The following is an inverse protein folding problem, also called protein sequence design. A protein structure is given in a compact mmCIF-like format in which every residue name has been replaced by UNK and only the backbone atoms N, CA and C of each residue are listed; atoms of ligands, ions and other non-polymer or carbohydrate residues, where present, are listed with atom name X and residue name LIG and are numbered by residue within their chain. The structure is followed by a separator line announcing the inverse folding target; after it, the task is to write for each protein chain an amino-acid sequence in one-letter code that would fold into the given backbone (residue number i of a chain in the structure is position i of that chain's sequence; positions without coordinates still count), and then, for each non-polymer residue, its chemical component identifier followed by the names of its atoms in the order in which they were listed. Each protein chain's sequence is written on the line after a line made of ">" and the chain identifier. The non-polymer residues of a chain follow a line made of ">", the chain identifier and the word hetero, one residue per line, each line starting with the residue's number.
data_IF_119248595145
#
_entry.id   IF_119248595145
#
_cell.length_a   1.000
_cell.length_b   1.000
_cell.length_c   1.000
_cell.angle_alpha   90.00
_cell.angle_beta   90.00
_cell.angle_gamma   90.00
#
_symmetry.space_group_name_H-M   'P 1'
#
loop_
_entity.id
_entity.type
_entity.pdbx_description
1 polymer ?
#
# COMPACT_ATOMS: atom_id res chain seq x y z
N UNK A 1 -11.20 9.63 -9.77
CA UNK A 1 -10.54 9.44 -8.60
C UNK A 1 -9.82 8.69 -8.37
N UNK A 2 -10.51 7.01 -9.36
CA UNK A 2 -9.50 5.80 -9.32
C UNK A 2 -8.62 5.74 -9.62
N UNK A 3 -8.64 6.30 -11.03
CA UNK A 3 -7.37 6.63 -11.39
C UNK A 3 -5.90 6.94 -10.90
N UNK A 4 -6.19 8.08 -9.86
CA UNK A 4 -4.91 8.20 -9.16
C UNK A 4 -4.46 7.46 -8.57
N UNK A 5 -5.39 6.31 -7.48
CA UNK A 5 -4.66 5.52 -6.72
C UNK A 5 -4.09 4.70 -7.50
N UNK A 6 -4.68 3.94 -8.35
CA UNK A 6 -4.00 3.24 -9.11
C UNK A 6 -2.72 3.05 -9.34
N UNK A 7 -2.45 4.48 -10.05
CA UNK A 7 -1.35 4.93 -10.35
C UNK A 7 -0.46 5.89 -9.51
N UNK A 8 -0.64 6.04 -8.09
CA UNK A 8 -0.19 6.21 -7.29
C UNK A 8 0.88 4.74 -6.77
N UNK A 9 -0.37 3.71 -6.36
CA UNK A 9 0.31 2.30 -6.39
C UNK A 9 1.19 1.77 -6.98
N UNK A 10 0.98 2.31 -8.58
CA UNK A 10 2.30 1.78 -9.41
C UNK A 10 3.84 2.60 -9.29
N UNK A 11 3.12 3.71 -8.86
CA UNK A 11 4.21 4.66 -9.03
C UNK A 11 5.42 3.91 -7.33
N UNK A 12 4.70 3.76 -6.19
CA UNK A 12 5.27 3.42 -4.91
C UNK A 12 6.08 1.79 -5.74
N UNK A 13 5.11 0.65 -6.29
CA UNK A 13 6.08 -0.13 -6.34
C UNK A 13 7.40 -0.56 -7.36
N UNK A 14 7.36 0.68 -8.55
CA UNK A 14 8.34 1.10 -9.27
C UNK A 14 9.48 1.46 -8.53
N UNK A 15 9.18 2.68 -7.37
CA UNK A 15 10.02 2.99 -7.01
C UNK A 15 11.06 1.88 -5.98
N UNK A 16 9.99 1.45 -5.24
CA UNK A 16 10.51 -0.34 -4.41
C UNK A 16 10.78 -0.44 -5.18
N UNK A 17 11.14 -1.36 -6.42
CA UNK A 17 11.60 -2.24 -7.45
C UNK A 17 13.06 -1.29 -7.84
N UNK A 18 13.06 -0.19 -7.96
CA UNK A 18 14.27 0.69 -8.41
C UNK A 18 15.22 0.45 -7.31
N UNK A 19 14.89 0.92 -6.03
CA UNK A 19 15.28 0.72 -4.75
C UNK A 19 16.00 -0.29 -4.38
N UNK A 20 15.39 -1.77 -4.49
CA UNK A 20 16.29 -2.72 -4.16
C UNK A 20 17.19 -3.33 -5.15
N UNK A 21 16.78 -3.06 -6.23
CA UNK A 21 18.00 -3.19 -7.93
C UNK A 21 18.78 -2.11 -7.89
N UNK A 22 18.87 -1.16 -7.08
CA UNK A 22 19.75 -0.13 -6.66
C UNK A 22 21.11 -0.71 -5.83
N UNK A 23 20.82 -1.55 -4.90
CA UNK A 23 21.77 -2.00 -4.25
C UNK A 23 21.86 -3.63 -3.92
N UNK A 24 21.62 -4.39 -5.26
CA UNK A 24 21.59 -5.25 -5.68
C UNK A 24 20.70 -6.65 -4.88
N UNK A 25 19.56 -6.03 -4.46
CA UNK A 25 18.54 -6.74 -2.99
C UNK A 25 17.11 -7.30 -4.44
N UNK A 26 16.77 -8.17 -4.02
CA UNK A 26 15.09 -8.66 -5.04
C UNK A 26 14.48 -8.06 -3.92
N UNK A 27 13.61 -7.25 -4.65
CA UNK A 27 12.27 -6.19 -4.49
C UNK A 27 11.72 -7.09 -3.92
N UNK A 28 11.57 -8.49 -4.20
CA UNK A 28 9.93 -9.06 -3.39
C UNK A 28 10.55 -9.29 -1.56
N UNK A 29 12.07 -9.05 -1.34
CA UNK A 29 11.96 -8.86 0.08
C UNK A 29 11.40 -7.61 0.87
N UNK A 30 11.07 -6.67 -0.20
CA UNK A 30 10.45 -5.43 0.29
C UNK A 30 9.05 -5.36 0.19
N UNK A 31 8.46 -5.17 1.17
CA UNK A 31 6.95 -5.95 1.28
C UNK A 31 6.02 -4.06 1.27
N UNK A 32 5.15 -3.37 0.50
CA UNK A 32 4.42 -2.35 1.07
C UNK A 32 3.40 -2.46 1.77
N UNK A 33 3.04 -1.99 2.96
CA UNK A 33 2.45 -1.31 4.50
C UNK A 33 1.57 -0.78 3.78
N UNK A 34 0.21 -0.53 3.48
CA UNK A 34 -0.57 0.63 2.94
C UNK A 34 -1.60 0.87 4.44
N UNK A 35 -0.97 2.27 5.26
CA UNK A 35 -1.81 2.56 6.36
C UNK A 35 -3.45 3.26 5.67
N UNK A 36 -4.07 2.25 6.27
CA UNK A 36 -5.55 2.85 5.88
C UNK A 36 -6.08 2.94 6.97
N UNK A 37 -5.92 3.67 8.22
CA UNK A 37 -6.19 4.84 8.80
C UNK A 37 -6.84 6.03 8.54
N UNK A 38 -8.72 6.02 8.91
CA UNK A 38 -9.08 7.09 8.43
C UNK A 38 -9.78 7.02 6.79
N UNK A 39 -9.48 6.33 6.18
CA UNK A 39 -9.44 5.79 4.52
C UNK A 39 -10.96 5.26 4.83
N UNK A 40 -11.61 5.91 3.49
CA UNK A 40 -13.07 4.92 3.22
C UNK A 40 -12.77 3.24 2.61
N UNK A 41 -13.34 2.41 2.85
CA UNK A 41 -13.75 0.87 2.18
C UNK A 41 -13.32 1.01 1.30
N UNK A 42 -13.94 1.27 0.44
CA UNK A 42 -14.03 2.08 -1.35
C UNK A 42 -12.58 2.37 -1.45
N UNK A 43 -12.47 3.35 -0.87
CA UNK A 43 -10.64 3.25 -1.23
C UNK A 43 -9.66 2.72 -1.09
N UNK A 44 -10.12 1.78 0.34
CA UNK A 44 -9.07 0.56 0.34
C UNK A 44 -9.38 -0.76 -0.36
N UNK A 45 -10.63 -0.63 -0.95
CA UNK A 45 -10.91 -1.87 -2.05
C UNK A 45 -10.21 -1.44 -2.95
N UNK A 46 -10.23 -0.01 -4.19
CA UNK A 46 -9.10 0.51 -5.10
C UNK A 46 -7.81 -0.10 -4.90
N UNK A 47 -7.00 0.20 -3.56
CA UNK A 47 -6.10 -0.27 -3.22
C UNK A 47 -5.87 -1.78 -3.24
N UNK A 48 -6.30 -2.11 -2.69
CA UNK A 48 -6.42 -3.86 -3.13
C UNK A 48 -6.78 -4.23 -4.13
N UNK A 49 -7.38 -3.64 -5.40
CA UNK A 49 -7.86 -4.30 -6.54
C UNK A 49 -6.12 -3.88 -7.44
N UNK A 50 -5.59 -2.69 -7.24
CA UNK A 50 -4.30 -2.04 -7.31
C UNK A 50 -3.33 -2.92 -7.15
N UNK A 51 -3.57 -4.18 -6.43
CA UNK A 51 -2.24 -4.86 -5.92
C UNK A 51 -1.72 -4.56 -4.47
N UNK A 52 -2.30 -4.19 -3.60
CA UNK A 52 -1.46 -4.05 -2.53
C UNK A 52 -2.14 -4.83 -1.50
N UNK A 53 -1.13 -5.66 -0.87
CA UNK A 53 -1.71 -7.14 0.00
C UNK A 53 -1.90 -6.82 1.58
N UNK A 54 -0.92 -5.68 1.83
CA UNK A 54 -0.71 -5.72 3.39
C UNK A 54 -1.60 -4.09 3.97
N UNK A 55 -2.53 -4.19 4.66
CA UNK A 55 -3.21 -3.00 5.27
C UNK A 55 -2.70 -2.61 6.72
N UNK A 56 -2.23 -1.47 7.03
CA UNK A 56 -1.87 -0.97 8.14
C UNK A 56 -2.92 0.13 9.13
N UNK A 57 -3.53 -0.82 10.30
CA UNK A 57 -4.46 0.22 10.70
C UNK A 57 -3.53 0.85 12.12
N UNK A 58 -3.82 1.79 12.69
CA UNK A 58 -2.83 2.43 13.66
C UNK A 58 -4.05 2.03 14.85
N UNK A 59 -3.99 1.12 15.51
CA UNK A 59 -4.45 0.70 17.08
C UNK A 59 -6.14 0.63 16.75
N UNK A 60 -6.62 -0.52 17.60
CA UNK A 60 -7.74 -1.43 18.09
C UNK A 60 -8.29 0.12 18.00
N UNK A 61 -9.35 0.20 17.30
CA UNK A 61 -10.50 1.82 17.77
C UNK A 61 -11.58 0.75 18.23
N UNK A 62 -11.24 -0.49 18.95
CA UNK A 62 -12.33 -1.03 19.72
C UNK A 62 -12.16 -1.26 21.10
N UNK A 63 -11.48 -0.43 21.79
CA UNK A 63 -11.44 -0.22 23.20
C UNK A 63 -12.59 0.58 23.69
N UNK A 64 -13.42 1.25 22.91
CA UNK A 64 -14.51 2.46 23.44
C UNK A 64 -15.69 2.17 22.30
N UNK A 65 -16.04 1.31 21.88
CA UNK A 65 -18.22 0.28 22.26
C UNK A 65 -18.03 0.13 22.98
#
# INVERSE_FOLDING_TARGET
>A
MSDHIVESISSVYKKISHAAMRVGRDPLEVKLLAVTKTVSPEVIREAVDAGVRLLGESRVQEAKE
#
